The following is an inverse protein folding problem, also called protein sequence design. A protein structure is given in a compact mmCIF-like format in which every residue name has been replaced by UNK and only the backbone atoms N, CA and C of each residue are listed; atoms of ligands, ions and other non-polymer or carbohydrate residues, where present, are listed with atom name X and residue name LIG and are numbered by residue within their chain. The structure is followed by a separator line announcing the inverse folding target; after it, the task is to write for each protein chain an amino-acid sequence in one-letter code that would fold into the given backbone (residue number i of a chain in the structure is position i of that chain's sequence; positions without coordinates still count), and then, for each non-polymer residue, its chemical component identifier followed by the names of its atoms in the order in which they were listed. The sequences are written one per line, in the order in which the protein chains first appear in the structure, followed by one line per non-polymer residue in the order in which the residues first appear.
data_IF_567562017640
#
_entry.id   IF_567562017640
#
_cell.length_a   1.000
_cell.length_b   1.000
_cell.length_c   1.000
_cell.angle_alpha   90.00
_cell.angle_beta   90.00
_cell.angle_gamma   90.00
#
_symmetry.space_group_name_H-M   'P 1'
#
loop_
_entity.id
_entity.type
_entity.pdbx_description
1 polymer ?
#
# COMPACT_ATOMS: atom_id res chain seq x y z
N UNK A 1 -1.80 -5.16 7.75
CA UNK A 1 -2.59 -4.77 9.42
C UNK A 1 -4.13 -4.18 9.12
N UNK A 2 -4.79 -5.12 9.43
CA UNK A 2 -5.99 -5.00 9.34
C UNK A 2 -6.64 -4.08 10.40
N UNK A 3 -6.83 -2.73 9.93
CA UNK A 3 -7.41 -1.86 10.51
C UNK A 3 -8.51 -1.75 10.68
N UNK A 4 -9.14 -2.02 11.69
CA UNK A 4 -10.67 -2.37 12.54
C UNK A 4 -11.09 -0.52 12.38
N UNK A 5 -12.36 -0.42 11.63
CA UNK A 5 -12.88 1.25 11.59
C UNK A 5 -13.41 1.55 13.46
N UNK A 6 -13.13 2.22 13.26
CA UNK A 6 -14.03 2.68 14.78
C UNK A 6 -15.25 2.62 14.91
N UNK A 7 -16.17 2.97 15.89
CA UNK A 7 -17.54 2.53 15.91
C UNK A 7 -17.84 4.45 15.66
N UNK A 8 -18.91 4.76 14.78
CA UNK A 8 -19.49 5.87 14.60
C UNK A 8 -20.73 6.08 14.83
N UNK A 9 -21.34 4.79 14.71
CA UNK A 9 -22.80 5.02 15.25
C UNK A 9 -23.09 5.56 17.14
N UNK A 10 -23.98 6.64 17.24
CA UNK A 10 -24.30 6.70 18.75
C UNK A 10 -25.68 6.44 18.86
N UNK A 11 -26.63 6.32 20.06
CA UNK A 11 -27.42 6.05 20.75
C UNK A 11 -27.91 7.68 21.07
N UNK A 12 -27.93 9.09 20.78
CA UNK A 12 -27.85 10.21 21.20
C UNK A 12 -29.03 10.40 22.48
N UNK A 13 -27.92 10.68 23.68
CA UNK A 13 -28.68 11.29 24.42
C UNK A 13 -29.56 12.76 24.89
N UNK A 14 -29.31 13.25 23.65
CA UNK A 14 -29.71 14.80 23.84
C UNK A 14 -31.29 14.79 22.85
N UNK A 15 -31.09 13.74 21.93
CA UNK A 15 -32.37 13.96 20.85
C UNK A 15 -33.28 12.60 21.01
N UNK A 16 -32.62 11.37 21.51
CA UNK A 16 -33.04 10.08 21.34
C UNK A 16 -32.87 9.15 20.31
N UNK A 17 -32.53 9.89 19.13
CA UNK A 17 -32.23 9.02 17.99
C UNK A 17 -30.95 8.05 17.62
N UNK A 18 -30.97 7.10 16.91
CA UNK A 18 -29.68 6.49 16.38
C UNK A 18 -28.97 7.56 15.59
N UNK A 19 -27.97 7.95 15.76
CA UNK A 19 -26.70 9.04 14.55
C UNK A 19 -25.71 8.52 14.43
N UNK A 20 -25.18 9.07 13.28
CA UNK A 20 -23.42 9.28 13.37
C UNK A 20 -22.91 10.03 14.14
N UNK A 21 -21.97 10.36 14.47
CA UNK A 21 -21.30 10.99 15.55
C UNK A 21 -19.66 11.51 14.40
N UNK A 22 -19.87 12.92 13.83
CA UNK A 22 -18.32 13.68 13.68
C UNK A 22 -17.77 13.76 14.68
N UNK A 23 -16.54 13.23 14.19
CA UNK A 23 -14.84 13.48 15.21
C UNK A 23 -14.57 14.94 15.01
N UNK A 24 -14.50 15.63 15.44
CA UNK A 24 -14.04 17.11 15.25
C UNK A 24 -12.98 17.09 16.32
N UNK A 25 -11.53 17.35 15.88
CA UNK A 25 -10.38 17.69 16.46
C UNK A 25 -10.36 19.13 17.17
N UNK A 26 -9.59 18.95 18.68
CA UNK A 26 -9.52 20.15 19.65
C UNK A 26 -8.25 20.43 19.37
N UNK A 27 -7.54 21.48 19.43
CA UNK A 27 -6.66 22.01 18.94
C UNK A 27 -6.57 22.88 20.65
N UNK A 28 -4.48 23.29 21.16
CA UNK A 28 -4.35 23.96 21.60
C UNK A 28 -3.23 24.56 21.23
N UNK A 29 -3.33 25.74 20.35
CA UNK A 29 -2.40 26.19 19.86
C UNK A 29 -2.66 25.40 18.37
N UNK A 30 -0.99 24.67 17.84
CA UNK A 30 -0.56 23.80 16.90
C UNK A 30 -0.91 22.88 17.13
N UNK A 31 -1.23 22.06 18.50
CA UNK A 31 -0.99 20.50 19.01
C UNK A 31 -2.66 20.56 18.98
N UNK A 32 -2.79 18.86 18.57
CA UNK A 32 -4.23 18.11 18.88
C UNK A 32 -4.42 17.74 19.95
N UNK A 33 -5.10 18.31 20.64
CA UNK A 33 -5.23 17.95 22.47
C UNK A 33 -6.21 16.58 22.33
N UNK A 34 -7.10 17.04 21.71
CA UNK A 34 -8.39 15.36 21.55
C UNK A 34 -9.26 15.61 20.45
N UNK A 35 -10.75 15.05 20.91
CA UNK A 35 -11.65 15.09 19.88
C UNK A 35 -13.06 15.11 20.74
N UNK A 36 -13.63 15.69 19.68
CA UNK A 36 -15.12 16.04 20.37
C UNK A 36 -15.79 15.24 19.59
N UNK A 37 -17.10 15.18 19.94
CA UNK A 37 -18.25 14.04 18.63
C UNK A 37 -19.57 14.86 18.85
N UNK A 38 -20.25 15.35 17.49
CA UNK A 38 -21.17 15.90 17.27
C UNK A 38 -22.16 14.75 16.46
N UNK A 39 -23.37 14.90 17.03
CA UNK A 39 -24.55 13.74 16.68
C UNK A 39 -25.12 14.86 15.39
N UNK A 40 -24.82 14.14 14.44
CA UNK A 40 -25.34 14.49 13.04
C UNK A 40 -26.69 14.64 13.12
N UNK A 41 -27.65 14.20 13.77
CA UNK A 41 -28.90 14.58 13.84
C UNK A 41 -29.74 15.45 14.70
N UNK A 42 -29.10 16.06 15.49
CA UNK A 42 -29.18 17.42 16.49
C UNK A 42 -28.18 18.00 16.57
N UNK A 43 -26.86 17.93 16.14
CA UNK A 43 -25.94 18.91 16.50
C UNK A 43 -25.47 18.58 18.08
N UNK A 44 -26.02 18.15 19.26
CA UNK A 44 -25.50 18.02 20.22
C UNK A 44 -24.16 17.65 20.40
N UNK A 45 -23.10 18.25 21.17
CA UNK A 45 -22.04 18.02 21.26
C UNK A 45 -21.40 17.15 22.28
N UNK A 46 -20.24 16.12 22.57
CA UNK A 46 -20.10 15.62 22.97
C UNK A 46 -18.36 15.94 23.22
N UNK A 47 -18.02 16.41 24.65
CA UNK A 47 -16.33 16.29 25.35
C UNK A 47 -15.62 15.83 24.75
N UNK A 48 -15.55 14.14 24.59
CA UNK A 48 -15.07 13.13 24.36
C UNK A 48 -15.41 11.74 24.03
N UNK A 49 -14.48 11.03 23.84
CA UNK A 49 -14.97 9.77 23.10
C UNK A 49 -15.93 8.39 24.18
N UNK A 50 -15.27 9.00 25.21
CA UNK A 50 -16.22 8.06 26.94
C UNK A 50 -17.52 8.36 26.85
N UNK A 51 -17.53 9.88 26.61
CA UNK A 51 -18.78 10.89 27.05
C UNK A 51 -19.74 10.25 26.34
N UNK A 52 -19.43 10.05 25.03
CA UNK A 52 -19.99 9.63 23.56
C UNK A 52 -21.11 8.36 23.83
N UNK A 53 -22.14 8.46 23.78
CA UNK A 53 -22.80 7.04 23.69
C UNK A 53 -22.67 6.08 22.40
N UNK A 54 -21.46 5.86 21.99
CA UNK A 54 -21.18 4.98 21.02
C UNK A 54 -21.92 3.22 21.19
N UNK A 55 -22.83 3.06 19.49
CA UNK A 55 -23.50 1.55 19.86
C UNK A 55 -22.17 0.99 19.66
N UNK A 56 -21.74 -0.55 20.72
CA UNK A 56 -20.78 -1.36 20.31
C UNK A 56 -21.23 -1.95 18.82
N UNK A 57 -19.80 -2.01 17.89
CA UNK A 57 -20.30 -2.95 16.63
C UNK A 57 -20.35 -4.04 16.91
N UNK A 58 -20.99 -4.84 17.20
CA UNK A 58 -21.24 -5.94 17.84
C UNK A 58 -21.22 -6.93 16.40
N UNK A 59 -21.16 -6.36 14.97
CA UNK A 59 -21.48 -7.52 13.43
C UNK A 59 -21.00 -6.80 12.44
N UNK A 60 -19.43 -7.30 12.42
CA UNK A 60 -19.59 -6.75 10.81
C UNK A 60 -20.65 -7.77 9.77
N UNK A 61 -21.09 -7.59 9.39
CA UNK A 61 -21.84 -8.29 8.16
C UNK A 61 -20.45 -8.97 7.40
N UNK A 62 -20.59 -10.32 7.13
CA UNK A 62 -19.49 -10.69 6.36
C UNK A 62 -20.16 -10.86 5.02
N UNK A 63 -20.15 -9.53 3.79
CA UNK A 63 -20.72 -9.68 2.85
C UNK A 63 -19.55 -10.45 1.98
N UNK A 64 -18.77 -10.45 2.39
CA UNK A 64 -17.82 -10.91 1.11
C UNK A 64 -17.56 -12.29 1.89
N UNK A 65 -17.54 -13.45 1.18
CA UNK A 65 -16.51 -14.32 1.41
C UNK A 65 -15.70 -14.80 0.71
N UNK A 66 -14.73 -15.83 0.90
CA UNK A 66 -13.46 -16.34 -0.21
C UNK A 66 -14.28 -16.91 -1.54
N UNK A 67 -15.21 -17.38 -1.81
CA UNK A 67 -15.94 -17.41 -2.59
C UNK A 67 -16.35 -16.30 -3.70
N UNK A 68 -16.54 -14.85 -3.02
CA UNK A 68 -16.49 -13.86 -3.82
C UNK A 68 -15.13 -13.39 -4.69
N UNK A 69 -14.07 -14.30 -4.32
CA UNK A 69 -13.15 -13.89 -4.92
C UNK A 69 -12.59 -14.58 -6.42
N UNK A 70 -12.73 -13.19 -7.44
CA UNK A 70 -12.45 -13.86 -8.40
C UNK A 70 -10.81 -14.58 -8.18
N UNK A 71 -10.74 -15.41 -9.38
CA UNK A 71 -9.92 -15.63 -9.82
C UNK A 71 -8.72 -14.66 -10.90
N UNK A 72 -7.35 -14.48 -10.13
CA UNK A 72 -6.38 -13.76 -10.82
C UNK A 72 -6.33 -13.96 -12.20
N UNK A 73 -7.06 -13.22 -13.30
CA UNK A 73 -7.18 -13.53 -14.59
C UNK A 73 -5.05 -13.39 -15.12
N UNK A 74 -4.91 -14.67 -15.98
CA UNK A 74 -3.71 -15.12 -16.43
C UNK A 74 -3.97 -14.56 -17.72
N UNK A 75 -3.98 -13.05 -17.63
CA UNK A 75 -3.80 -13.03 -19.21
C UNK A 75 -2.74 -13.05 -20.08
N UNK A 76 -1.59 -12.75 -19.85
CA UNK A 76 -0.35 -13.25 -20.15
C UNK A 76 0.60 -14.78 -20.06
N UNK A 77 1.08 -15.51 -20.59
CA UNK A 77 1.99 -15.89 -20.44
C UNK A 77 3.47 -15.52 -19.98
N UNK A 78 4.24 -16.12 -19.38
CA UNK A 78 5.27 -15.38 -18.57
C UNK A 78 6.17 -15.31 -19.87
N UNK A 79 6.05 -15.78 -21.26
CA UNK A 79 6.90 -15.69 -22.24
C UNK A 79 6.87 -14.60 -23.20
N UNK A 80 5.16 -13.96 -22.61
CA UNK A 80 5.13 -13.30 -23.79
C UNK A 80 5.44 -11.49 -22.83
N UNK A 81 5.45 -11.64 -21.86
CA UNK A 81 5.98 -10.43 -20.83
C UNK A 81 7.36 -10.45 -20.95
N UNK A 82 7.94 -11.29 -21.45
CA UNK A 82 9.78 -11.29 -21.74
C UNK A 82 10.75 -11.22 -23.33
N UNK A 83 9.41 -10.83 -23.94
CA UNK A 83 10.11 -10.40 -25.45
C UNK A 83 10.29 -8.69 -25.44
N UNK A 84 11.01 -7.90 -24.59
CA UNK A 84 11.31 -6.62 -24.74
C UNK A 84 12.90 -6.58 -24.31
N UNK A 85 13.85 -5.08 -24.29
CA UNK A 85 14.88 -5.18 -24.30
C UNK A 85 15.35 -5.14 -22.91
N UNK A 86 14.37 -5.41 -21.84
CA UNK A 86 14.98 -5.53 -20.56
C UNK A 86 14.94 -6.73 -20.20
N UNK A 87 14.60 -7.72 -20.71
CA UNK A 87 15.01 -9.41 -21.13
C UNK A 87 15.76 -9.72 -22.06
N UNK A 88 16.43 -8.93 -23.12
CA UNK A 88 17.62 -9.11 -23.91
C UNK A 88 18.56 -9.05 -23.50
N UNK A 89 19.52 -9.72 -24.10
CA UNK A 89 20.90 -10.65 -23.67
C UNK A 89 21.25 -9.45 -24.54
N UNK A 90 21.58 -8.53 -25.82
CA UNK A 90 22.26 -7.76 -26.15
C UNK A 90 22.14 -6.53 -25.57
N UNK A 91 21.19 -6.05 -24.66
CA UNK A 91 20.84 -5.03 -23.91
C UNK A 91 21.57 -4.46 -23.04
N UNK A 92 22.22 -3.43 -23.16
CA UNK A 92 23.64 -2.70 -22.54
C UNK A 92 23.49 -1.72 -21.56
N UNK A 93 23.00 -1.78 -20.64
CA UNK A 93 22.80 -0.69 -19.48
C UNK A 93 23.94 0.46 -18.96
N UNK A 94 23.60 1.62 -19.62
CA UNK A 94 24.71 2.42 -18.95
C UNK A 94 24.25 3.45 -18.14
N UNK A 95 24.71 4.02 -16.98
CA UNK A 95 23.78 4.91 -16.07
C UNK A 95 23.11 6.39 -16.82
N UNK A 96 23.50 6.62 -17.85
CA UNK A 96 23.20 7.84 -18.71
C UNK A 96 22.21 7.45 -19.97
N UNK A 97 22.48 6.39 -20.62
CA UNK A 97 21.73 5.59 -21.74
C UNK A 97 21.67 4.40 -22.03
N UNK A 98 20.29 3.71 -22.47
CA UNK A 98 20.51 2.42 -22.98
C UNK A 98 20.45 2.10 -24.17
N UNK A 99 21.43 0.75 -24.42
CA UNK A 99 21.46 0.41 -25.82
C UNK A 99 21.86 -0.55 -25.87
N UNK A 100 20.98 -0.63 -27.31
CA UNK A 100 21.54 -2.49 -28.23
C UNK A 100 22.85 -2.63 -28.61
N UNK A 101 23.38 -3.80 -27.96
CA UNK A 101 24.39 -4.23 -28.00
C UNK A 101 25.11 -4.46 -29.93
N UNK A 102 24.16 -4.80 -30.53
CA UNK A 102 23.95 -5.44 -32.08
C UNK A 102 24.16 -3.97 -32.60
N UNK A 103 23.06 -3.07 -32.90
CA UNK A 103 23.14 -2.27 -33.85
C UNK A 103 23.86 -0.63 -32.88
N UNK A 104 24.27 -0.54 -32.01
CA UNK A 104 24.19 0.38 -31.12
C UNK A 104 23.69 1.69 -31.06
N UNK A 105 21.89 1.58 -31.47
CA UNK A 105 20.91 2.55 -31.07
C UNK A 105 20.82 2.61 -29.67
N UNK A 106 20.11 3.71 -29.44
CA UNK A 106 19.02 3.77 -27.97
C UNK A 106 18.31 2.84 -27.82
N UNK A 107 17.95 2.49 -26.78
CA UNK A 107 16.54 1.07 -26.63
C UNK A 107 15.60 1.75 -24.94
N UNK A 108 14.80 1.59 -25.21
CA UNK A 108 14.12 1.73 -23.98
C UNK A 108 13.68 0.13 -23.32
N UNK A 109 13.58 0.01 -21.84
CA UNK A 109 13.63 -1.15 -21.44
C UNK A 109 11.97 -1.84 -21.69
N UNK A 110 11.37 -1.56 -22.53
CA UNK A 110 10.07 -1.88 -22.91
C UNK A 110 9.97 -2.01 -24.91
N UNK A 111 10.97 -1.69 -25.11
CA UNK A 111 10.94 -1.96 -26.78
C UNK A 111 11.11 -3.24 -27.41
N UNK A 112 10.07 -3.53 -28.08
CA UNK A 112 10.12 -4.84 -28.78
C UNK A 112 11.10 -5.27 -29.75
N UNK A 113 11.60 -6.10 -30.01
CA UNK A 113 13.26 -6.37 -30.57
C UNK A 113 12.66 -8.07 -31.65
N UNK A 114 13.00 -7.40 -32.75
CA UNK A 114 12.99 -9.05 -33.66
C UNK A 114 14.00 -9.91 -33.80
N UNK A 115 15.27 -9.34 -33.41
CA UNK A 115 16.24 -9.97 -32.60
C UNK A 115 16.35 -10.16 -31.31
N UNK A 116 15.76 -10.75 -30.68
CA UNK A 116 15.41 -11.07 -28.93
C UNK A 116 15.80 -11.71 -28.98
N UNK A 117 17.16 -12.19 -28.42
CA UNK A 117 17.48 -13.29 -27.87
C UNK A 117 17.42 -13.14 -25.89
N UNK A 118 16.45 -14.14 -25.39
CA UNK A 118 16.89 -14.02 -23.73
C UNK A 118 17.74 -14.21 -22.92
N UNK A 119 17.77 -13.07 -21.89
CA UNK A 119 18.91 -12.85 -21.27
C UNK A 119 18.89 -14.65 -20.58
N UNK A 120 20.19 -15.21 -20.54
CA UNK A 120 20.40 -16.33 -19.56
C UNK A 120 20.16 -16.45 -18.31
N UNK A 121 19.53 -17.49 -17.78
CA UNK A 121 18.93 -17.58 -16.67
C UNK A 121 20.02 -17.59 -15.71
N UNK A 122 20.52 -16.47 -14.98
CA UNK A 122 21.19 -16.44 -13.90
C UNK A 122 20.81 -17.31 -12.61
N UNK A 123 21.33 -18.62 -12.04
CA UNK A 123 21.06 -19.49 -11.09
C UNK A 123 20.11 -18.54 -9.89
N UNK A 124 19.01 -19.10 -9.98
CA UNK A 124 18.01 -18.22 -8.31
C UNK A 124 18.99 -18.24 -7.40
N UNK A 125 19.33 -16.49 -7.44
CA UNK A 125 20.04 -16.64 -6.16
C UNK A 125 18.88 -17.02 -4.96
N UNK A 126 19.29 -17.88 -4.73
CA UNK A 126 18.50 -18.81 -3.14
C UNK A 126 18.59 -17.46 -2.34
N UNK A 127 17.81 -16.48 -1.61
CA UNK A 127 18.01 -15.55 -0.52
C UNK A 127 18.52 -16.25 0.26
N UNK A 128 19.78 -16.53 0.55
CA UNK A 128 20.07 -16.55 2.12
C UNK A 128 20.59 -15.51 2.67
N UNK A 129 19.31 -14.98 3.47
CA UNK A 129 19.58 -13.83 4.50
C UNK A 129 20.27 -13.41 4.44
N UNK A 130 21.25 -12.12 4.31
CA UNK A 130 22.57 -11.55 4.85
C UNK A 130 22.05 -11.50 6.56
N UNK A 131 23.11 -12.18 7.01
CA UNK A 131 22.92 -12.28 8.42
C UNK A 131 22.77 -10.44 8.92
N UNK A 132 22.17 -10.28 9.86
CA UNK A 132 22.68 -8.50 10.33
C UNK A 132 23.57 -8.69 11.20
N UNK A 133 24.60 -8.42 10.58
CA UNK A 133 25.74 -7.66 11.40
C UNK A 133 26.78 -7.05 10.74
N UNK A 134 26.59 -5.88 9.92
CA UNK A 134 27.72 -4.98 10.29
C UNK A 134 27.60 -3.92 9.02
N UNK A 135 27.20 -2.69 9.43
CA UNK A 135 26.62 -1.74 9.06
C UNK A 135 27.91 -1.27 8.89
N UNK A 136 28.46 -1.42 7.28
CA UNK A 136 29.74 -1.00 6.68
C UNK A 136 29.79 1.03 7.08
N UNK A 137 28.45 1.28 7.25
CA UNK A 137 28.47 2.87 7.39
C UNK A 137 28.80 3.15 9.02
N UNK A 138 28.28 2.35 9.56
CA UNK A 138 28.71 2.52 11.28
C UNK A 138 29.82 2.61 11.58
N UNK A 139 30.92 2.15 10.35
CA UNK A 139 32.66 1.92 10.79
C UNK A 139 32.83 3.28 10.48
N UNK A 140 32.28 3.99 9.87
CA UNK A 140 32.91 5.46 9.04
C UNK A 140 32.45 6.65 9.42
N UNK A 141 31.30 6.45 10.03
CA UNK A 141 30.58 7.48 10.56
C UNK A 141 30.37 7.26 12.10
N UNK A 142 30.75 6.86 12.50
CA UNK A 142 30.33 6.17 14.07
C UNK A 142 28.77 6.16 14.46
N UNK A 143 28.58 5.35 15.56
CA UNK A 143 26.71 5.57 16.61
C UNK A 143 26.27 7.22 16.68
#
# INVERSE_FOLDING_TARGET
MKRAGRALEIECRACGKRALARAEPVYEGFRKTGERFICTACGHRYDSREATPFVADTRRPQIFTADDRETAPRIFSDSERRRCCAYCAHRVVNPFDQRCGLDNREVEATDLCEHFEPLPEEPAQTGEATPPDDDPLARIFGD
#
